data_IF_111534411364
#
_entry.id   IF_111534411364
#
_cell.length_a   1.000
_cell.length_b   1.000
_cell.length_c   1.000
_cell.angle_alpha   90.00
_cell.angle_beta   90.00
_cell.angle_gamma   90.00
#
_symmetry.space_group_name_H-M   'P 1'
#
loop_
_entity.id
_entity.type
_entity.pdbx_description
1 polymer ?
#
# COMPACT_ATOMS: atom_id res chain seq x y z
N UNK A 1 -21.74 -11.57 -72.87
CA UNK A 1 -20.89 -10.72 -72.74
C UNK A 1 -21.33 -9.55 -71.26
N UNK A 2 -22.02 -9.94 -70.46
CA UNK A 2 -21.17 -10.39 -69.02
C UNK A 2 -20.33 -9.61 -68.67
N UNK A 3 -21.55 -8.69 -68.09
CA UNK A 3 -21.30 -7.76 -67.01
C UNK A 3 -20.76 -8.30 -65.32
N UNK A 4 -19.25 -8.74 -64.92
CA UNK A 4 -19.53 -9.57 -63.85
C UNK A 4 -18.11 -8.36 -62.82
N UNK A 5 -19.02 -8.53 -61.60
CA UNK A 5 -17.83 -7.96 -60.62
C UNK A 5 -17.74 -6.72 -60.30
N UNK A 6 -17.93 -6.01 -59.04
CA UNK A 6 -17.27 -6.66 -57.41
C UNK A 6 -18.67 -6.19 -56.82
N UNK A 7 -19.44 -6.09 -55.82
CA UNK A 7 -18.42 -7.01 -54.86
C UNK A 7 -18.75 -6.26 -53.27
N UNK A 8 -19.29 -5.91 -52.61
CA UNK A 8 -20.01 -5.50 -51.56
C UNK A 8 -19.15 -5.69 -50.05
N UNK A 9 -18.12 -5.43 -49.70
CA UNK A 9 -17.12 -5.67 -48.90
C UNK A 9 -17.88 -4.59 -47.36
N UNK A 10 -18.47 -5.31 -46.55
CA UNK A 10 -18.85 -5.15 -45.62
C UNK A 10 -18.02 -5.21 -44.58
N UNK A 11 -16.64 -4.63 -44.10
CA UNK A 11 -15.79 -4.96 -42.94
C UNK A 11 -16.56 -5.07 -41.89
N UNK A 12 -16.84 -6.08 -41.11
CA UNK A 12 -17.39 -6.31 -39.97
C UNK A 12 -16.27 -5.67 -39.04
N UNK A 13 -16.79 -4.39 -38.63
CA UNK A 13 -15.62 -3.67 -37.57
C UNK A 13 -16.15 -4.48 -36.01
N UNK A 14 -15.56 -5.46 -35.63
CA UNK A 14 -15.96 -5.77 -34.34
C UNK A 14 -15.60 -5.00 -33.18
N UNK A 15 -16.64 -4.71 -32.98
CA UNK A 15 -16.69 -4.00 -31.70
C UNK A 15 -16.72 -5.29 -30.55
N UNK A 16 -15.81 -4.73 -30.11
CA UNK A 16 -15.39 -6.04 -28.79
C UNK A 16 -16.30 -4.75 -27.87
N UNK A 17 -17.64 -5.55 -27.49
CA UNK A 17 -18.57 -5.34 -26.81
C UNK A 17 -17.92 -5.01 -25.23
N UNK A 18 -17.51 -4.00 -24.88
CA UNK A 18 -16.74 -3.47 -23.35
C UNK A 18 -18.10 -4.46 -22.35
N UNK A 19 -18.12 -5.10 -21.67
CA UNK A 19 -19.29 -5.35 -20.98
C UNK A 19 -18.85 -4.69 -19.96
N UNK A 20 -19.92 -3.62 -19.70
CA UNK A 20 -19.86 -2.65 -18.32
C UNK A 20 -20.31 -3.41 -17.33
N UNK A 21 -19.20 -4.48 -16.83
CA UNK A 21 -19.09 -5.63 -15.38
C UNK A 21 -19.62 -4.28 -14.12
N UNK A 22 -20.67 -4.36 -13.61
CA UNK A 22 -20.46 -3.61 -12.38
C UNK A 22 -19.02 -4.09 -11.61
N UNK A 23 -18.03 -3.18 -11.35
CA UNK A 23 -16.74 -3.95 -10.68
C UNK A 23 -16.83 -3.26 -9.16
N UNK A 24 -18.43 -3.62 -8.81
CA UNK A 24 -18.55 -3.45 -7.19
C UNK A 24 -17.50 -4.30 -6.34
N UNK A 25 -17.15 -4.22 -5.16
CA UNK A 25 -16.78 -4.84 -4.12
C UNK A 25 -17.96 -5.07 -3.59
N UNK A 26 -18.14 -6.99 -3.54
CA UNK A 26 -18.97 -7.72 -2.87
C UNK A 26 -18.60 -7.03 -0.83
N UNK A 27 -19.85 -6.58 -0.62
CA UNK A 27 -19.97 -6.41 1.41
C UNK A 27 -19.25 -7.20 1.88
N UNK A 28 -19.01 -8.51 1.88
CA UNK A 28 -18.19 -8.76 2.78
C UNK A 28 -16.90 -8.72 2.53
N UNK A 29 -16.14 -9.06 1.11
CA UNK A 29 -15.09 -8.58 1.10
C UNK A 29 -14.71 -6.95 1.16
N UNK A 30 -15.48 -6.31 1.00
CA UNK A 30 -15.61 -4.62 1.33
C UNK A 30 -15.21 -4.77 3.16
N UNK A 31 -16.21 -5.46 3.93
CA UNK A 31 -15.90 -5.59 5.18
C UNK A 31 -14.45 -5.50 5.97
N UNK A 32 -14.10 -7.17 4.94
CA UNK A 32 -12.70 -8.13 5.31
C UNK A 32 -11.46 -6.61 4.89
N UNK A 33 -11.96 -5.76 3.65
CA UNK A 33 -10.63 -5.04 3.11
C UNK A 33 -10.30 -3.72 4.08
N UNK A 34 -11.65 -3.61 4.77
CA UNK A 34 -11.52 -2.52 6.06
C UNK A 34 -11.14 -2.84 7.26
N UNK A 35 -11.49 -4.01 7.77
CA UNK A 35 -10.94 -4.07 8.83
C UNK A 35 -9.20 -4.34 8.46
N UNK A 36 -8.65 -4.89 7.72
CA UNK A 36 -7.20 -5.25 7.16
C UNK A 36 -6.47 -4.01 7.31
N UNK A 37 -7.23 -2.49 6.36
CA UNK A 37 -6.43 -1.56 6.47
C UNK A 37 -6.94 -0.42 7.54
N UNK A 38 -7.87 -0.49 8.57
CA UNK A 38 -7.74 -0.35 9.39
C UNK A 38 -6.96 -0.61 10.64
N UNK A 39 -6.39 -2.21 10.93
CA UNK A 39 -5.59 -2.62 11.40
C UNK A 39 -4.14 -2.30 10.89
N UNK A 40 -4.19 -2.28 9.77
CA UNK A 40 -2.95 -1.77 9.26
C UNK A 40 -2.42 -0.10 9.28
N UNK A 41 -3.27 0.67 9.14
CA UNK A 41 -2.79 1.97 9.49
C UNK A 41 -2.81 2.16 11.25
N UNK A 42 -3.64 1.76 11.89
CA UNK A 42 -3.31 1.92 13.72
C UNK A 42 -2.11 1.17 13.83
N UNK A 43 -1.45 -0.03 13.45
CA UNK A 43 -0.23 -0.29 13.54
C UNK A 43 1.03 0.32 13.08
N UNK A 44 0.61 0.70 11.70
CA UNK A 44 2.10 1.23 11.17
C UNK A 44 2.71 2.80 12.22
N UNK A 45 0.97 3.59 12.01
CA UNK A 45 1.15 4.69 12.91
C UNK A 45 0.53 4.96 14.63
N UNK A 46 1.80 4.19 15.26
CA UNK A 46 1.43 4.44 16.01
C UNK A 46 1.53 5.75 17.26
N UNK A 47 0.06 5.55 18.10
CA UNK A 47 -0.12 7.37 18.66
C UNK A 47 0.80 8.22 19.24
N UNK A 48 2.04 7.91 19.47
CA UNK A 48 3.26 8.69 19.58
C UNK A 48 4.19 8.75 18.68
N UNK A 49 4.28 8.65 17.24
CA UNK A 49 4.65 8.84 16.31
C UNK A 49 3.39 9.68 15.09
N UNK A 50 2.75 10.00 15.16
CA UNK A 50 1.23 10.50 14.90
C UNK A 50 1.77 11.87 14.36
N UNK A 51 3.18 12.62 15.27
CA UNK A 51 3.34 13.83 14.46
C UNK A 51 4.31 13.95 13.35
N UNK A 52 4.83 12.59 12.93
CA UNK A 52 5.80 12.64 11.61
C UNK A 52 5.06 12.31 10.27
N UNK A 53 4.29 10.83 10.55
CA UNK A 53 3.78 10.58 9.42
C UNK A 53 2.02 9.88 9.48
N UNK A 54 1.46 10.16 9.15
CA UNK A 54 -0.10 9.67 8.90
C UNK A 54 -0.42 9.21 7.50
N UNK A 55 -0.86 8.06 8.17
CA UNK A 55 -1.50 7.53 6.47
C UNK A 55 -2.84 6.83 7.15
N UNK A 56 -3.79 6.87 6.38
CA UNK A 56 -5.33 6.54 6.70
C UNK A 56 -5.28 6.08 4.93
N UNK A 57 -6.48 5.66 4.90
CA UNK A 57 -7.24 4.70 3.74
C UNK A 57 -9.02 5.03 4.20
N UNK A 58 -9.19 5.07 2.28
CA UNK A 58 -10.46 5.19 1.87
C UNK A 58 -11.03 4.28 1.14
N UNK A 59 -12.32 3.94 1.36
CA UNK A 59 -13.08 2.87 -0.05
C UNK A 59 -13.94 3.53 -0.53
N UNK A 60 -13.55 3.50 -1.80
CA UNK A 60 -14.63 3.36 -2.75
C UNK A 60 -15.31 1.97 -3.50
N UNK A 61 -16.57 2.71 -4.71
CA UNK A 61 -17.38 1.18 -4.51
C UNK A 61 -16.28 0.01 -5.54
N UNK A 62 -15.51 0.37 -6.08
CA UNK A 62 -14.57 -0.56 -6.81
C UNK A 62 -13.00 -0.81 -5.99
N UNK A 63 -12.39 0.31 -5.33
CA UNK A 63 -11.15 0.40 -5.36
C UNK A 63 -10.88 1.01 -3.42
N UNK A 64 -10.06 0.49 -3.05
CA UNK A 64 -9.53 0.89 -1.89
C UNK A 64 -8.18 1.99 -1.97
N UNK A 65 -8.11 2.86 -1.62
CA UNK A 65 -6.86 4.17 -1.48
C UNK A 65 -6.15 4.17 -0.33
N UNK A 66 -4.57 3.84 -0.20
CA UNK A 66 -4.40 4.57 1.14
C UNK A 66 -3.66 5.41 0.43
N UNK A 67 -3.44 6.59 1.49
CA UNK A 67 -3.08 7.55 1.12
C UNK A 67 -2.53 8.54 2.73
N UNK A 68 -1.61 9.17 2.10
CA UNK A 68 -0.72 10.51 3.56
C UNK A 68 -1.53 11.61 3.58
N UNK A 69 -1.56 11.88 5.34
CA UNK A 69 -1.94 13.05 5.74
C UNK A 69 -1.01 13.90 5.67
N UNK A 70 -1.12 14.57 4.39
CA UNK A 70 -0.11 15.98 4.27
C UNK A 70 -0.55 16.77 5.39
N UNK A 71 0.39 17.55 6.32
CA UNK A 71 -0.11 18.70 7.18
C UNK A 71 -0.17 19.91 5.85
N UNK A 72 -0.82 21.41 6.20
CA UNK A 72 -1.05 22.11 5.62
C UNK A 72 -0.54 22.87 6.66
N UNK A 73 0.97 23.61 5.82
CA UNK A 73 1.62 24.86 6.60
C UNK A 73 2.19 24.39 8.21
N UNK A 74 2.06 23.19 8.62
CA UNK A 74 2.61 22.70 9.99
C UNK A 74 1.00 23.48 10.89
N UNK A 75 -0.12 23.57 10.38
CA UNK A 75 -1.37 23.85 11.23
C UNK A 75 -1.63 22.47 11.91
N UNK A 76 -2.18 22.35 13.16
CA UNK A 76 -2.74 21.07 13.96
C UNK A 76 -3.89 21.14 13.25
N UNK A 77 -4.96 19.82 12.89
CA UNK A 77 -5.72 20.25 12.56
C UNK A 77 -6.31 20.18 11.21
N UNK A 78 -5.43 20.45 9.99
CA UNK A 78 -5.81 20.31 8.60
C UNK A 78 -4.66 19.77 7.85
N UNK A 79 -4.89 18.10 7.37
CA UNK A 79 -4.74 17.91 6.53
C UNK A 79 -5.01 17.26 5.36
N UNK A 80 -3.93 17.20 4.33
CA UNK A 80 -4.54 16.83 3.06
C UNK A 80 -4.30 15.26 2.42
N UNK A 81 -5.11 14.81 2.24
CA UNK A 81 -4.98 13.48 1.79
C UNK A 81 -4.35 13.15 0.61
N UNK A 82 -3.08 12.86 0.35
CA UNK A 82 -2.06 12.54 -0.91
C UNK A 82 -2.24 10.74 -0.96
N UNK A 83 -2.48 10.92 -2.54
CA UNK A 83 -2.73 9.52 -2.66
C UNK A 83 -1.41 8.80 -2.82
N UNK A 84 -1.60 7.44 -2.15
CA UNK A 84 -0.09 6.86 -2.59
C UNK A 84 -0.02 5.77 -2.97
N UNK A 85 -1.16 4.70 -2.49
CA UNK A 85 -1.29 3.44 -3.30
C UNK A 85 -2.98 2.84 -3.75
N UNK A 86 -3.21 2.03 -4.69
CA UNK A 86 -4.50 1.90 -4.92
C UNK A 86 -4.89 0.17 -5.42
N UNK A 87 -6.00 -0.37 -4.75
CA UNK A 87 -6.32 -1.53 -4.68
C UNK A 87 -7.74 -1.37 -5.52
N UNK A 88 -7.88 -2.16 -6.91
CA UNK A 88 -8.62 -2.14 -7.40
C UNK A 88 -9.09 -3.69 -7.66
N UNK A 89 -10.38 -3.56 -7.27
CA UNK A 89 -10.93 -4.73 -7.41
C UNK A 89 -12.01 -4.95 -8.94
N UNK A 90 -11.66 -5.69 -9.24
CA UNK A 90 -11.92 -7.11 -10.53
C UNK A 90 -12.92 -7.63 -10.71
N UNK A 91 -14.23 -7.38 -10.52
CA UNK A 91 -15.47 -7.97 -10.55
C UNK A 91 -15.29 -9.86 -11.88
N UNK A 92 -14.89 -9.49 -12.82
CA UNK A 92 -14.27 -10.53 -13.87
C UNK A 92 -13.61 -11.50 -13.38
N UNK A 93 -12.49 -11.27 -12.87
CA UNK A 93 -11.67 -12.16 -12.34
C UNK A 93 -11.66 -12.51 -11.20
N UNK A 94 -12.33 -11.57 -10.46
CA UNK A 94 -12.45 -11.81 -8.59
C UNK A 94 -11.27 -11.24 -7.72
N UNK A 95 -10.41 -10.65 -8.82
CA UNK A 95 -8.74 -10.63 -7.94
C UNK A 95 -9.01 -8.83 -7.70
N UNK A 96 -7.36 -8.39 -7.33
CA UNK A 96 -7.25 -7.04 -7.40
C UNK A 96 -6.43 -6.57 -7.87
N UNK A 97 -6.23 -5.55 -8.99
CA UNK A 97 -5.34 -4.79 -9.25
C UNK A 97 -4.60 -3.58 -8.30
N UNK A 98 -2.85 -3.68 -8.96
CA UNK A 98 -2.64 -3.01 -7.97
C UNK A 98 -1.80 -1.73 -8.55
N UNK A 99 -2.30 -0.69 -8.42
CA UNK A 99 -1.40 0.70 -8.68
C UNK A 99 -0.89 1.64 -7.59
N UNK A 100 0.53 2.35 -7.69
CA UNK A 100 0.99 3.27 -7.17
C UNK A 100 0.59 4.73 -7.91
N UNK A 101 0.66 5.59 -6.75
CA UNK A 101 0.53 6.95 -7.46
C UNK A 101 1.76 8.02 -7.62
N UNK A 102 1.87 8.43 -9.10
CA UNK A 102 2.95 8.96 -9.25
C UNK A 102 2.81 10.29 -9.56
N UNK A 103 3.21 11.27 -8.63
CA UNK A 103 2.96 12.93 -8.21
C UNK A 103 4.34 13.32 -8.94
N UNK A 104 3.65 14.25 -9.56
CA UNK A 104 4.18 15.33 -10.39
C UNK A 104 4.70 16.16 -10.46
N UNK A 105 5.62 17.10 -10.30
CA UNK A 105 5.57 18.81 -9.93
C UNK A 105 4.85 19.42 -11.21
N UNK A 106 4.67 18.82 -12.34
CA UNK A 106 4.27 20.24 -13.59
C UNK A 106 2.87 19.77 -13.99
N UNK A 107 2.28 18.17 -13.26
CA UNK A 107 1.28 17.63 -14.02
C UNK A 107 0.39 17.19 -13.05
N UNK A 108 -0.97 17.22 -12.74
CA UNK A 108 -1.48 16.44 -12.01
C UNK A 108 -1.32 15.09 -12.69
N UNK A 109 -1.07 14.64 -10.83
CA UNK A 109 -0.43 13.14 -10.72
C UNK A 109 -1.08 12.01 -10.67
N UNK A 110 -0.75 10.64 -11.67
CA UNK A 110 -1.31 9.57 -12.46
C UNK A 110 -1.13 8.11 -11.44
N UNK A 111 -2.20 7.69 -11.56
CA UNK A 111 -1.91 6.11 -11.65
C UNK A 111 -1.28 4.92 -12.26
N UNK A 112 -0.40 4.68 -11.90
CA UNK A 112 0.76 3.21 -12.89
C UNK A 112 0.49 2.06 -12.32
N UNK A 113 0.17 1.05 -13.29
CA UNK A 113 0.25 0.14 -12.60
C UNK A 113 1.57 -0.60 -12.18
N UNK A 114 1.37 -1.15 -11.04
CA UNK A 114 2.52 -1.90 -10.07
C UNK A 114 3.04 -3.22 -11.29
N UNK A 115 4.15 -2.95 -11.73
CA UNK A 115 4.69 -4.10 -12.67
C UNK A 115 5.01 -5.11 -11.57
N UNK A 116 5.76 -5.58 -10.79
CA UNK A 116 6.37 -6.25 -9.97
C UNK A 116 5.04 -7.89 -9.36
N UNK A 117 3.98 -6.98 -9.37
CA UNK A 117 2.98 -7.54 -8.51
C UNK A 117 1.16 -6.97 -8.84
N UNK A 118 1.24 -7.45 -10.35
CA UNK A 118 0.21 -6.38 -11.08
C UNK A 118 -1.34 -6.92 -10.64
N UNK A 119 -1.68 -8.17 -9.76
CA UNK A 119 -2.72 -8.32 -9.84
C UNK A 119 -2.64 -9.65 -8.60
N UNK A 120 -3.50 -9.98 -7.78
CA UNK A 120 -3.96 -10.66 -7.04
C UNK A 120 -5.06 -11.11 -6.38
N UNK A 121 -5.62 -12.27 -6.61
CA UNK A 121 -6.52 -12.54 -5.42
C UNK A 121 -6.66 -12.36 -3.74
N UNK A 122 -5.77 -12.42 -3.04
CA UNK A 122 -5.61 -12.08 -1.88
C UNK A 122 -4.93 -11.02 -1.40
N UNK A 123 -5.77 -10.08 -1.26
CA UNK A 123 -5.91 -8.67 -0.63
C UNK A 123 -4.52 -8.26 0.96
N UNK A 124 -4.52 -9.46 1.19
CA UNK A 124 -3.48 -9.51 1.91
C UNK A 124 -1.75 -9.70 1.41
N UNK A 125 -2.03 -10.06 0.54
CA UNK A 125 -0.76 -10.20 -0.48
C UNK A 125 -0.14 -9.10 -0.98
N UNK A 126 -1.47 -8.37 -1.40
CA UNK A 126 -0.96 -7.15 -2.02
C UNK A 126 -0.60 -5.76 -1.06
N UNK A 127 -1.11 -5.59 -0.06
CA UNK A 127 -0.67 -5.26 1.25
C UNK A 127 0.45 -5.88 2.14
N UNK A 128 0.72 -6.61 1.73
CA UNK A 128 1.77 -7.13 2.17
C UNK A 128 3.32 -6.57 1.48
N UNK A 129 2.76 -6.49 -0.24
CA UNK A 129 3.70 -5.65 -1.14
C UNK A 129 4.35 -4.63 -1.01
N UNK A 130 2.79 -3.90 -0.91
CA UNK A 130 2.55 -2.20 -0.21
C UNK A 130 3.46 -2.26 1.03
N UNK A 131 3.68 -2.88 2.10
CA UNK A 131 4.21 -2.83 3.34
C UNK A 131 6.24 -3.17 2.95
N UNK A 132 6.14 -4.30 2.17
CA UNK A 132 7.67 -4.36 1.56
C UNK A 132 8.36 -3.17 1.15
N UNK A 133 7.23 -3.22 -0.39
CA UNK A 133 8.01 -1.92 -1.47
C UNK A 133 9.43 -2.02 -1.86
N UNK A 134 9.33 -3.10 -2.59
CA UNK A 134 10.88 -3.97 -2.96
C UNK A 134 11.50 -2.58 -3.87
N UNK A 135 10.87 -2.12 -4.54
CA UNK A 135 10.94 -1.43 -5.51
C UNK A 135 11.18 0.39 -5.35
N UNK A 136 10.65 0.40 -3.71
CA UNK A 136 10.60 1.88 -3.53
C UNK A 136 9.44 2.88 -4.47
N UNK A 137 8.49 2.34 -4.68
CA UNK A 137 7.37 3.63 -4.94
C UNK A 137 6.42 3.83 -3.89
N UNK A 138 6.57 3.43 -3.19
CA UNK A 138 5.67 3.92 -1.90
C UNK A 138 5.77 4.82 -0.80
N UNK A 139 7.09 4.19 -0.32
CA UNK A 139 7.51 5.37 0.93
C UNK A 139 8.64 6.01 0.80
N UNK A 140 9.28 5.88 -0.13
CA UNK A 140 10.65 7.13 -0.45
C UNK A 140 9.99 7.86 -1.12
N UNK A 141 8.57 8.44 -1.37
CA UNK A 141 7.92 9.45 -1.67
C UNK A 141 6.91 9.97 -0.65
N UNK A 142 6.75 10.01 0.82
CA UNK A 142 5.62 10.18 2.07
C UNK A 142 6.98 11.07 3.02
N UNK A 143 6.32 11.97 3.13
CA UNK A 143 7.16 13.24 3.56
C UNK A 143 7.49 12.90 5.09
N UNK A 144 8.64 11.96 5.10
CA UNK A 144 8.65 11.63 6.83
C UNK A 144 10.25 11.00 6.97
N UNK A 145 10.74 11.38 7.57
CA UNK A 145 12.15 10.74 8.39
C UNK A 145 11.62 9.49 9.03
N UNK A 146 11.79 8.30 7.58
CA UNK A 146 11.48 7.04 7.42
C UNK A 146 10.77 6.26 8.70
N UNK A 147 9.23 5.98 8.89
CA UNK A 147 8.86 5.25 9.16
C UNK A 147 9.16 3.25 8.51
N UNK A 148 9.99 3.51 7.71
CA UNK A 148 10.35 1.79 7.75
C UNK A 148 11.58 1.47 7.65
N UNK A 149 12.49 0.49 8.78
CA UNK A 149 13.45 -0.27 8.50
C UNK A 149 14.59 -0.13 7.39
N UNK A 150 15.22 -0.27 8.43
CA UNK A 150 16.67 -0.51 8.29
C UNK A 150 17.54 -0.93 7.18
N UNK A 151 16.59 -1.90 6.46
CA UNK A 151 16.83 -2.72 5.23
C UNK A 151 15.97 -2.77 4.36
N UNK A 152 16.43 -3.66 3.22
CA UNK A 152 15.42 -4.15 2.48
C UNK A 152 14.71 -5.11 2.57
N UNK A 153 15.20 -5.98 3.74
CA UNK A 153 15.14 -7.01 4.76
C UNK A 153 13.93 -7.26 5.44
N UNK A 154 13.75 -6.24 6.11
CA UNK A 154 12.85 -5.96 7.37
C UNK A 154 13.53 -4.52 8.45
N UNK A 155 12.99 -4.86 9.23
CA UNK A 155 13.31 -4.29 10.35
C UNK A 155 14.21 -4.90 10.84
N UNK A 156 16.08 -4.29 11.38
CA UNK A 156 16.30 -4.99 12.66
C UNK A 156 15.77 -5.29 13.79
N UNK A 157 16.49 -6.18 14.55
CA UNK A 157 15.91 -6.45 15.96
C UNK A 157 15.94 -5.09 16.89
N UNK A 158 16.95 -4.21 16.64
CA UNK A 158 16.51 -2.96 17.35
C UNK A 158 15.72 -2.16 16.76
N UNK A 159 15.30 -2.20 15.34
CA UNK A 159 14.04 -1.33 15.16
C UNK A 159 13.03 -1.34 15.27
N UNK A 160 12.69 -3.68 15.28
CA UNK A 160 11.91 -3.51 15.69
C UNK A 160 11.55 -3.67 16.93
N UNK A 161 12.46 -3.96 18.30
CA UNK A 161 12.42 -3.51 19.64
C UNK A 161 11.72 -1.92 19.68
N UNK A 162 12.55 -0.97 18.94
CA UNK A 162 11.97 0.25 19.75
C UNK A 162 10.52 0.48 19.14
N UNK A 163 9.96 -0.23 17.66
CA UNK A 163 8.81 -0.02 17.25
C UNK A 163 7.69 -0.91 18.13
N UNK A 164 7.98 -2.26 18.87
CA UNK A 164 7.23 -2.69 19.45
C UNK A 164 7.09 -1.84 20.91
N UNK A 165 8.19 -1.06 21.27
CA UNK A 165 8.48 -0.08 22.69
C UNK A 165 7.19 1.09 21.89
N UNK A 166 7.36 2.00 21.05
CA UNK A 166 6.42 3.09 20.78
C UNK A 166 4.70 2.11 20.64
N UNK A 167 4.44 0.80 20.01
CA UNK A 167 3.38 0.17 20.10
C UNK A 167 3.12 0.02 21.38
N UNK A 168 3.60 -0.20 22.39
CA UNK A 168 3.23 -0.03 23.97
C UNK A 168 3.56 -1.84 23.80
N UNK A 169 4.22 -2.72 23.12
CA UNK A 169 4.07 -4.33 23.24
C UNK A 169 5.82 -5.01 23.69
N UNK A 170 6.30 -3.82 24.16
CA UNK A 170 7.47 -4.39 24.73
C UNK A 170 7.02 -5.00 26.29
N UNK A 171 7.28 -5.94 27.04
CA UNK A 171 7.46 -6.42 27.83
C UNK A 171 8.45 -5.63 28.92
N UNK A 172 8.32 -4.93 29.54
CA UNK A 172 9.30 -4.78 30.21
C UNK A 172 10.38 -5.41 30.84
N UNK A 173 11.12 -5.57 30.12
CA UNK A 173 12.85 -6.11 30.48
C UNK A 173 13.26 -5.32 31.63
N UNK A 174 12.81 -5.54 32.90
CA UNK A 174 13.64 -5.43 33.91
C UNK A 174 14.58 -5.34 33.91
N UNK A 175 15.45 -3.81 33.63
CA UNK A 175 17.29 -4.32 33.91
C UNK A 175 17.16 -4.21 35.46
N UNK A 176 16.63 -5.33 35.72
CA UNK A 176 17.11 -5.23 37.15
C UNK A 176 17.94 -6.53 37.56
N UNK A 177 18.80 -7.30 37.19
CA UNK A 177 20.17 -7.74 37.12
C UNK A 177 20.93 -7.64 36.10
N UNK A 178 22.45 -7.20 36.38
CA UNK A 178 23.87 -7.64 37.03
C UNK A 178 24.87 -7.07 36.66
N UNK A 179 25.24 -5.85 37.23
CA UNK A 179 26.45 -5.35 36.84
C UNK A 179 27.68 -6.45 37.54
N UNK A 180 28.49 -6.38 37.07
CA UNK A 180 29.85 -7.30 37.02
C UNK A 180 29.86 -8.93 37.17
N UNK A 181 30.28 -9.06 36.47
CA UNK A 181 32.00 -9.62 36.27
C UNK A 181 32.36 -10.14 34.86
N UNK A 182 33.75 -9.39 34.74
CA UNK A 182 34.72 -9.62 33.83
C UNK A 182 34.91 -10.83 34.24
N UNK A 183 35.06 -11.68 32.99
CA UNK A 183 36.01 -12.76 31.99
C UNK A 183 36.01 -13.19 30.91
N UNK A 184 37.26 -12.46 30.68
CA UNK A 184 37.96 -12.88 28.93
C UNK A 184 38.29 -14.52 28.71
N UNK A 185 38.04 -14.27 27.44
CA UNK A 185 38.16 -15.46 26.48
C UNK A 185 37.87 -17.29 26.70
N UNK A 186 37.04 -17.55 25.76
CA UNK A 186 37.96 -18.63 24.46
C UNK A 186 39.37 -19.28 24.58
N UNK A 187 39.81 -20.62 25.04
CA UNK A 187 38.74 -21.72 24.10
C UNK A 187 39.31 -23.04 25.09
N UNK A 188 39.24 -24.25 24.50
CA UNK A 188 39.05 -25.64 24.70
C UNK A 188 39.88 -26.35 26.10
#
# INVERSE_FOLDING_TARGET
>A
MDARIAGRSALALGLARRKCTVTTIPQHTRTLVERLLEAYCARICPPTARNTVLIGYRIAQDHAVIHELRRICGVQGTCLPSPVARFRYRHATQDWAFDYFEESPERTGSWRRYTPLRHSRSFIELLREFDLDPVGHFWGRLDGKSLRWCSVKGRCMECDVRYKHVLGLAVSIDSSTDNQRVYRSVTP
#
